data_IF_477658472962
#
_entry.id   IF_477658472962
#
_cell.length_a   1.000
_cell.length_b   1.000
_cell.length_c   1.000
_cell.angle_alpha   90.00
_cell.angle_beta   90.00
_cell.angle_gamma   90.00
#
_symmetry.space_group_name_H-M   'P 1'
#
loop_
_entity.id
_entity.type
_entity.pdbx_description
1 polymer ?
#
# COMPACT_ATOMS: atom_id res chain seq x y z
N UNK A 1 20.28 -40.64 3.63
CA UNK A 1 20.98 -40.91 4.62
C UNK A 1 21.92 -39.81 5.02
N UNK A 2 22.06 -40.01 6.48
CA UNK A 2 23.36 -39.17 6.78
C UNK A 2 24.44 -40.00 7.30
N UNK A 3 25.25 -39.57 8.03
CA UNK A 3 26.59 -39.51 8.93
C UNK A 3 26.27 -40.51 10.02
N UNK A 4 25.24 -40.15 10.99
CA UNK A 4 24.44 -40.76 12.07
C UNK A 4 23.99 -41.95 11.70
N UNK A 5 23.06 -42.00 10.65
CA UNK A 5 22.17 -43.24 10.33
C UNK A 5 23.29 -44.43 10.07
N UNK A 6 23.95 -43.98 8.65
CA UNK A 6 24.97 -44.76 8.17
C UNK A 6 26.32 -45.33 9.31
N UNK A 7 26.43 -44.27 10.26
CA UNK A 7 27.05 -45.06 11.59
C UNK A 7 26.31 -45.96 12.89
N UNK A 8 25.27 -45.90 12.44
CA UNK A 8 24.26 -46.42 12.93
C UNK A 8 24.10 -48.00 12.97
N UNK A 9 23.57 -47.55 11.82
CA UNK A 9 23.19 -48.65 10.36
C UNK A 9 24.52 -49.98 10.05
N UNK A 10 25.76 -49.54 10.26
CA UNK A 10 27.27 -50.42 9.81
C UNK A 10 27.79 -50.90 11.40
N UNK A 11 27.26 -49.82 12.33
CA UNK A 11 27.92 -50.40 13.51
C UNK A 11 27.32 -51.11 14.31
N UNK A 12 25.68 -51.41 13.87
CA UNK A 12 25.45 -52.98 14.74
C UNK A 12 25.56 -54.30 14.31
N UNK A 13 26.34 -54.34 13.39
CA UNK A 13 27.18 -55.80 12.47
C UNK A 13 28.23 -55.94 13.38
N UNK A 14 29.11 -57.30 14.20
CA UNK A 14 30.06 -57.36 14.63
C UNK A 14 30.88 -57.95 13.69
N UNK A 15 31.20 -58.55 12.91
CA UNK A 15 31.63 -59.37 11.71
C UNK A 15 31.98 -59.04 10.15
N UNK A 16 30.70 -58.69 10.06
CA UNK A 16 30.75 -58.37 7.92
C UNK A 16 29.17 -57.59 7.99
N UNK A 17 29.32 -56.82 7.09
CA UNK A 17 27.94 -56.04 6.10
C UNK A 17 28.10 -56.29 4.79
N UNK A 18 27.09 -56.49 4.01
CA UNK A 18 27.08 -55.77 2.63
C UNK A 18 26.01 -55.47 2.13
N UNK A 19 26.41 -54.00 1.59
CA UNK A 19 25.70 -52.43 0.95
C UNK A 19 25.21 -52.82 -0.11
N UNK A 20 24.05 -53.13 -0.25
CA UNK A 20 23.55 -52.68 -2.03
C UNK A 20 22.69 -51.18 -2.18
N UNK A 21 23.02 -50.95 -3.51
CA UNK A 21 22.79 -49.80 -3.37
C UNK A 21 22.41 -49.74 -5.26
N UNK A 22 21.26 -48.40 -5.83
CA UNK A 22 20.61 -48.85 -7.06
C UNK A 22 22.20 -47.75 -7.75
N UNK A 23 22.58 -48.25 -9.03
CA UNK A 23 23.66 -47.68 -10.29
C UNK A 23 22.82 -46.48 -10.51
N UNK A 24 22.08 -46.31 -10.76
CA UNK A 24 21.03 -45.24 -11.13
C UNK A 24 21.31 -44.05 -10.10
N UNK A 25 20.69 -44.29 -9.05
CA UNK A 25 20.98 -43.37 -7.65
C UNK A 25 22.18 -42.67 -7.35
N UNK A 26 23.48 -43.67 -7.27
CA UNK A 26 24.97 -43.58 -7.33
C UNK A 26 25.72 -44.27 -8.76
N UNK A 27 26.06 -43.35 -9.51
CA UNK A 27 26.45 -43.84 -10.51
C UNK A 27 28.34 -44.49 -10.57
N UNK A 28 28.92 -43.97 -9.05
CA UNK A 28 30.12 -44.69 -8.57
C UNK A 28 30.34 -44.39 -6.77
N UNK A 29 31.02 -45.05 -6.60
CA UNK A 29 31.38 -45.20 -4.96
C UNK A 29 31.57 -44.30 -4.16
N UNK A 30 32.33 -43.31 -5.38
CA UNK A 30 32.32 -42.08 -4.49
C UNK A 30 31.33 -40.82 -4.35
N UNK A 31 30.46 -41.45 -5.04
CA UNK A 31 29.18 -40.52 -4.90
C UNK A 31 28.28 -41.12 -3.71
N UNK A 32 28.53 -42.50 -3.58
CA UNK A 32 27.64 -43.15 -2.89
C UNK A 32 28.26 -42.81 -1.52
N UNK A 33 29.27 -42.42 -1.16
CA UNK A 33 30.84 -42.15 0.13
C UNK A 33 30.23 -40.60 0.41
N UNK A 34 29.91 -39.79 -0.23
CA UNK A 34 29.64 -38.61 -0.19
C UNK A 34 28.15 -38.23 0.47
N UNK A 35 27.45 -39.32 0.15
CA UNK A 35 26.46 -39.28 0.52
C UNK A 35 26.43 -39.82 1.87
N UNK A 36 26.78 -40.58 2.34
CA UNK A 36 26.86 -41.37 3.10
C UNK A 36 27.53 -40.64 4.62
N UNK A 37 28.80 -39.94 3.63
CA UNK A 37 29.26 -39.49 5.17
C UNK A 37 28.90 -37.57 5.71
N UNK A 38 27.64 -37.35 4.95
CA UNK A 38 26.90 -36.25 4.50
C UNK A 38 26.58 -36.17 6.36
N UNK A 39 27.69 -35.01 6.91
CA UNK A 39 26.93 -34.87 8.20
C UNK A 39 25.30 -33.54 7.93
N UNK A 40 24.44 -34.40 8.82
CA UNK A 40 23.05 -33.78 8.62
C UNK A 40 22.58 -32.94 9.93
N UNK A 41 22.35 -32.31 10.55
CA UNK A 41 21.91 -31.82 11.36
C UNK A 41 20.64 -31.46 11.67
N UNK A 42 20.01 -32.58 11.96
CA UNK A 42 18.66 -32.91 11.96
C UNK A 42 17.37 -32.43 10.19
N UNK A 43 17.30 -32.91 9.62
CA UNK A 43 15.89 -32.59 8.88
C UNK A 43 15.88 -31.12 8.28
N UNK A 44 15.57 -30.17 8.15
CA UNK A 44 15.38 -29.15 7.11
C UNK A 44 14.68 -29.46 5.85
N UNK A 45 13.14 -29.98 5.73
CA UNK A 45 12.77 -30.51 4.06
C UNK A 45 12.88 -29.30 2.86
N UNK A 46 13.59 -28.05 3.40
CA UNK A 46 14.23 -27.43 2.35
C UNK A 46 15.48 -27.85 1.52
N UNK A 47 16.22 -28.67 1.91
CA UNK A 47 17.40 -29.44 1.39
C UNK A 47 16.73 -30.32 0.04
N UNK A 48 15.93 -30.51 -0.29
CA UNK A 48 15.40 -31.18 -1.49
C UNK A 48 14.96 -30.29 -2.67
N UNK A 49 14.47 -28.82 -2.10
CA UNK A 49 14.26 -28.05 -3.26
C UNK A 49 15.66 -28.03 -5.01
N UNK A 50 16.57 -28.00 -4.06
CA UNK A 50 17.76 -27.86 -5.17
C UNK A 50 17.67 -28.27 -6.54
N UNK A 51 16.64 -29.22 -6.67
CA UNK A 51 16.43 -29.90 -7.97
C UNK A 51 14.91 -29.51 -8.26
N UNK A 52 14.57 -28.11 -9.33
CA UNK A 52 13.62 -27.94 -10.01
C UNK A 52 12.33 -28.95 -10.46
N UNK A 53 11.57 -28.65 -9.29
CA UNK A 53 10.53 -30.23 -9.67
C UNK A 53 9.06 -30.53 -10.94
N UNK A 54 9.41 -29.46 -12.02
CA UNK A 54 9.37 -28.98 -13.03
C UNK A 54 9.94 -29.23 -13.85
N UNK A 55 10.86 -29.34 -13.80
CA UNK A 55 12.39 -29.36 -14.90
C UNK A 55 12.29 -31.15 -14.85
N UNK A 56 12.49 -32.09 -13.57
CA UNK A 56 12.57 -33.37 -14.08
C UNK A 56 10.98 -33.84 -14.52
N UNK A 57 10.20 -33.41 -14.03
CA UNK A 57 8.79 -33.65 -14.71
C UNK A 57 8.97 -33.35 -15.87
N UNK A 58 9.36 -32.36 -16.49
CA UNK A 58 9.64 -32.71 -18.32
C UNK A 58 10.30 -33.28 -18.86
N UNK A 59 11.19 -33.64 -18.55
CA UNK A 59 12.58 -34.26 -19.10
C UNK A 59 11.70 -35.84 -19.07
N UNK A 60 10.86 -36.19 -17.71
CA UNK A 60 10.70 -37.81 -18.01
C UNK A 60 9.28 -37.97 -19.07
N UNK A 61 8.92 -36.80 -19.40
CA UNK A 61 7.79 -37.08 -20.42
C UNK A 61 7.99 -36.05 -22.09
N UNK A 62 9.58 -35.95 -22.13
CA UNK A 62 10.22 -35.71 -23.13
C UNK A 62 9.51 -34.44 -23.88
N UNK A 63 9.18 -33.21 -23.07
CA UNK A 63 8.57 -32.04 -23.18
C UNK A 63 9.71 -30.85 -23.36
N UNK A 64 10.47 -31.01 -24.50
CA UNK A 64 12.34 -30.14 -24.75
C UNK A 64 11.04 -28.97 -25.65
N UNK A 65 10.95 -28.03 -24.18
CA UNK A 65 10.38 -26.41 -24.96
C UNK A 65 11.41 -25.71 -25.51
N UNK A 66 12.66 -26.41 -26.45
CA UNK A 66 13.50 -25.55 -27.39
C UNK A 66 13.06 -25.34 -28.77
N UNK A 67 11.87 -25.99 -28.94
CA UNK A 67 11.64 -26.03 -30.97
C UNK A 67 10.26 -25.36 -31.13
N UNK A 68 9.54 -25.50 -30.26
CA UNK A 68 7.78 -24.57 -29.94
C UNK A 68 7.94 -23.37 -30.72
N UNK A 69 8.80 -22.44 -29.49
CA UNK A 69 8.68 -21.09 -29.80
C UNK A 69 8.20 -20.19 -30.72
N UNK A 70 9.83 -20.69 -31.94
CA UNK A 70 10.13 -19.63 -33.03
C UNK A 70 9.07 -20.27 -33.92
N UNK A 71 7.59 -21.48 -34.02
CA UNK A 71 7.09 -21.28 -34.63
C UNK A 71 5.42 -20.73 -34.67
N UNK A 72 5.30 -20.09 -33.22
CA UNK A 72 4.33 -19.95 -32.66
C UNK A 72 3.85 -17.99 -33.38
N UNK A 73 5.73 -17.45 -32.65
CA UNK A 73 6.00 -16.29 -33.46
C UNK A 73 5.56 -15.66 -34.57
N UNK A 74 5.89 -16.78 -35.57
CA UNK A 74 5.80 -17.00 -37.09
C UNK A 74 4.47 -16.73 -37.65
N UNK A 75 3.48 -17.43 -36.60
CA UNK A 75 1.90 -17.40 -36.98
C UNK A 75 1.01 -16.69 -36.30
N UNK A 76 1.65 -15.78 -35.39
CA UNK A 76 0.75 -14.70 -34.63
C UNK A 76 1.32 -13.15 -35.08
N UNK A 77 1.95 -12.83 -36.28
CA UNK A 77 1.91 -11.18 -36.81
C UNK A 77 1.39 -11.71 -38.43
N UNK A 78 0.59 -10.59 -38.72
CA UNK A 78 0.67 -10.29 -39.86
C UNK A 78 1.20 -8.75 -39.93
N UNK A 79 1.69 -8.57 -41.19
CA UNK A 79 2.97 -7.80 -41.29
C UNK A 79 2.67 -5.99 -41.71
N UNK A 80 1.61 -6.12 -41.55
CA UNK A 80 1.07 -4.85 -41.51
C UNK A 80 0.21 -3.80 -40.47
N UNK A 81 1.22 -3.34 -39.46
CA UNK A 81 1.64 -2.15 -38.59
C UNK A 81 2.59 -1.74 -38.32
N UNK A 82 3.96 -1.57 -39.15
CA UNK A 82 4.91 -0.83 -38.98
C UNK A 82 4.89 0.20 -38.94
N UNK A 83 3.99 1.44 -39.83
CA UNK A 83 4.06 2.23 -40.56
C UNK A 83 3.61 3.88 -39.80
N UNK A 84 3.78 3.68 -38.58
CA UNK A 84 2.18 4.43 -37.87
C UNK A 84 3.33 5.77 -36.87
N UNK A 85 3.94 5.07 -36.11
CA UNK A 85 5.21 5.91 -35.53
C UNK A 85 6.48 6.25 -35.80
N UNK A 86 6.55 6.75 -37.05
CA UNK A 86 7.92 7.60 -37.59
C UNK A 86 7.65 9.27 -38.00
N UNK A 87 6.84 10.10 -37.15
CA UNK A 87 6.76 11.16 -37.52
C UNK A 87 5.96 11.88 -36.19
N UNK A 88 6.52 12.40 -35.73
CA UNK A 88 6.23 13.15 -34.21
C UNK A 88 7.46 13.79 -33.26
N UNK A 89 7.81 14.88 -34.13
CA UNK A 89 8.79 15.22 -33.94
C UNK A 89 8.70 15.83 -32.36
N UNK A 90 9.34 16.50 -31.65
CA UNK A 90 9.12 17.04 -30.31
C UNK A 90 9.53 18.39 -30.75
N UNK A 91 9.37 19.70 -30.48
CA UNK A 91 10.16 21.21 -30.73
C UNK A 91 11.37 21.68 -29.37
N UNK A 92 11.90 21.95 -29.83
CA UNK A 92 12.67 23.16 -28.90
C UNK A 92 13.47 23.54 -27.81
N UNK A 93 14.12 23.28 -27.75
CA UNK A 93 14.99 24.36 -26.49
C UNK A 93 16.28 25.13 -27.40
N UNK A 94 16.45 26.38 -27.66
CA UNK A 94 16.98 27.78 -28.02
C UNK A 94 18.18 27.70 -28.50
N UNK A 95 19.38 29.00 -29.15
CA UNK A 95 18.97 29.70 -28.77
C UNK A 95 19.23 31.06 -29.81
N UNK A 96 19.29 32.42 -29.45
CA UNK A 96 20.05 33.24 -30.22
C UNK A 96 19.43 34.07 -31.51
N UNK A 97 19.04 35.05 -32.10
CA UNK A 97 19.50 36.24 -31.16
C UNK A 97 18.43 37.57 -31.72
N UNK A 98 18.11 38.75 -31.09
CA UNK A 98 18.13 40.43 -31.36
C UNK A 98 17.13 40.58 -32.10
N UNK A 99 16.64 42.50 -31.46
CA UNK A 99 15.90 43.06 -32.40
C UNK A 99 14.94 43.96 -31.53
N UNK A 100 15.12 44.86 -30.57
CA UNK A 100 14.12 45.87 -30.54
C UNK A 100 13.00 46.35 -30.31
N UNK A 101 12.56 46.71 -29.24
CA UNK A 101 12.26 48.26 -28.61
C UNK A 101 11.44 48.61 -27.04
N UNK A 102 12.44 50.13 -27.08
CA UNK A 102 12.23 50.27 -25.81
C UNK A 102 10.08 51.05 -25.64
N UNK A 103 9.71 51.37 -24.56
CA UNK A 103 10.42 52.91 -23.56
C UNK A 103 10.08 51.65 -22.37
N UNK A 104 10.85 52.66 -21.23
CA UNK A 104 10.61 53.41 -20.05
C UNK A 104 9.84 53.36 -19.12
N UNK A 105 10.35 52.73 -17.86
CA UNK A 105 9.79 53.79 -16.78
C UNK A 105 10.97 53.65 -15.41
N UNK A 106 11.00 54.49 -14.89
CA UNK A 106 11.94 54.96 -13.98
C UNK A 106 11.51 55.19 -12.60
N UNK A 107 11.80 54.19 -11.38
CA UNK A 107 11.86 54.88 -9.89
C UNK A 107 12.87 55.41 -9.75
N UNK A 108 12.39 56.40 -8.31
CA UNK A 108 12.57 56.36 -7.44
C UNK A 108 11.52 56.52 -6.56
N UNK A 109 11.33 56.87 -5.22
CA UNK A 109 13.19 56.49 -3.99
C UNK A 109 11.96 56.96 -2.66
N UNK A 110 12.58 55.68 -1.51
CA UNK A 110 12.24 55.43 -0.45
C UNK A 110 12.32 56.46 0.70
N UNK A 111 11.68 57.74 1.34
CA UNK A 111 12.39 58.55 2.31
C UNK A 111 10.76 58.26 3.12
N UNK A 112 11.17 58.15 4.07
CA UNK A 112 10.69 58.54 5.96
C UNK A 112 10.48 59.39 6.45
N UNK A 113 9.62 60.63 6.55
CA UNK A 113 9.39 61.17 7.85
C UNK A 113 8.37 61.77 8.51
N UNK A 114 7.41 61.53 9.51
CA UNK A 114 6.59 62.23 10.06
C UNK A 114 6.89 63.53 10.78
N UNK A 115 6.06 63.93 11.63
CA UNK A 115 4.85 64.14 11.66
C UNK A 115 4.18 64.95 12.26
N UNK A 116 2.66 65.46 12.40
CA UNK A 116 1.74 66.07 12.81
C UNK A 116 0.48 65.92 13.52
N UNK A 117 0.14 66.14 14.31
CA UNK A 117 -1.27 66.01 15.32
C UNK A 117 -2.34 67.21 14.86
N UNK A 118 -3.42 66.96 14.14
CA UNK A 118 -4.62 67.37 14.74
C UNK A 118 -5.90 66.31 14.98
N UNK A 119 -6.41 66.74 16.37
CA UNK A 119 -7.79 66.10 16.90
C UNK A 119 -8.47 66.68 16.11
N UNK A 120 -9.81 65.83 16.51
CA UNK A 120 -10.99 66.25 16.29
C UNK A 120 -11.51 65.78 15.06
N UNK A 121 -13.29 64.76 14.78
CA UNK A 121 -14.31 64.70 16.04
C UNK A 121 -15.04 63.15 15.27
N UNK A 122 -15.75 62.75 16.18
CA UNK A 122 -16.45 61.43 15.95
C UNK A 122 -17.35 61.55 14.58
N UNK A 123 -17.51 60.55 13.55
CA UNK A 123 -18.22 60.50 12.95
C UNK A 123 -17.92 58.57 12.80
N UNK A 124 -18.82 57.96 13.31
CA UNK A 124 -18.49 56.40 13.33
C UNK A 124 -18.73 56.52 11.72
N UNK A 125 -17.82 56.16 11.28
CA UNK A 125 -18.26 54.98 9.95
C UNK A 125 -18.70 53.48 10.26
N UNK A 126 -20.38 53.38 10.12
CA UNK A 126 -20.93 52.05 10.36
C UNK A 126 -19.87 50.94 9.38
N UNK A 127 -18.90 50.15 9.98
CA UNK A 127 -18.05 49.61 9.54
C UNK A 127 -19.34 48.17 9.03
N UNK A 128 -19.34 48.08 8.26
CA UNK A 128 -19.24 47.30 6.91
C UNK A 128 -18.39 46.85 6.58
N UNK A 129 -17.95 46.26 7.93
CA UNK A 129 -16.82 44.53 7.68
C UNK A 129 -17.80 44.18 6.52
N UNK A 130 -16.85 44.04 5.38
CA UNK A 130 -17.09 43.36 4.22
C UNK A 130 -16.78 41.83 4.96
N UNK A 131 -18.10 41.40 5.25
CA UNK A 131 -17.66 39.87 5.85
C UNK A 131 -16.76 39.16 4.45
N UNK A 132 -15.64 38.57 4.95
CA UNK A 132 -15.27 37.75 3.85
C UNK A 132 -16.03 36.47 4.27
N UNK A 133 -16.59 36.02 2.58
CA UNK A 133 -17.91 35.48 2.45
C UNK A 133 -17.20 33.90 2.40
N UNK A 134 -15.85 33.58 2.41
CA UNK A 134 -15.27 32.68 2.45
C UNK A 134 -14.74 32.32 4.27
N UNK A 135 -14.61 33.46 4.76
CA UNK A 135 -14.68 33.60 6.43
C UNK A 135 -15.70 32.37 6.69
N UNK A 136 -17.10 33.04 6.71
CA UNK A 136 -18.73 32.47 7.22
C UNK A 136 -18.63 31.43 6.78
N UNK A 137 -18.47 30.96 4.86
CA UNK A 137 -18.32 29.63 5.10
C UNK A 137 -17.56 28.82 5.36
N UNK A 138 -16.02 29.19 5.54
CA UNK A 138 -15.47 28.53 6.69
C UNK A 138 -15.75 27.89 7.92
N UNK A 139 -16.62 29.12 8.47
CA UNK A 139 -17.42 28.69 9.94
C UNK A 139 -18.77 28.29 10.02
N UNK A 140 -19.35 28.26 9.26
CA UNK A 140 -20.51 27.33 8.79
C UNK A 140 -20.50 25.81 9.06
N UNK A 141 -19.08 25.62 7.97
CA UNK A 141 -18.69 24.42 7.84
C UNK A 141 -18.21 23.78 9.22
N UNK A 142 -17.47 24.31 10.19
CA UNK A 142 -16.44 24.36 10.97
C UNK A 142 -17.56 23.72 12.70
N UNK A 143 -18.70 24.68 12.37
CA UNK A 143 -20.05 24.38 13.24
C UNK A 143 -20.82 23.22 12.41
N UNK A 144 -21.00 22.91 12.04
CA UNK A 144 -21.82 21.43 11.22
C UNK A 144 -20.85 20.58 11.67
N UNK A 145 -19.27 20.42 11.16
CA UNK A 145 -18.38 19.48 11.34
C UNK A 145 -18.73 19.35 13.35
N UNK A 146 -18.48 20.21 13.72
CA UNK A 146 -18.50 19.87 15.51
C UNK A 146 -20.15 19.40 15.92
N UNK A 147 -21.31 19.93 15.44
CA UNK A 147 -22.19 19.21 15.66
C UNK A 147 -22.13 17.93 15.25
N UNK A 148 -21.53 17.22 14.26
CA UNK A 148 -21.90 16.05 13.66
C UNK A 148 -20.96 15.61 14.73
N UNK A 149 -19.58 15.77 15.08
CA UNK A 149 -18.58 15.07 15.96
C UNK A 149 -19.41 14.76 17.29
N UNK A 150 -20.43 16.06 17.77
CA UNK A 150 -20.61 16.18 19.10
C UNK A 150 -21.76 14.37 19.10
N UNK A 151 -23.05 14.37 17.98
CA UNK A 151 -23.54 13.13 17.51
C UNK A 151 -22.81 12.04 17.91
N UNK A 152 -21.92 12.20 16.99
CA UNK A 152 -21.26 10.87 16.90
C UNK A 152 -20.30 10.21 18.36
N UNK A 153 -19.74 11.32 18.89
CA UNK A 153 -19.48 10.81 20.42
C UNK A 153 -19.96 10.41 20.84
N UNK A 154 -21.20 11.61 21.43
CA UNK A 154 -22.43 10.66 22.71
C UNK A 154 -22.70 9.01 22.47
N UNK A 155 -23.15 8.46 20.97
CA UNK A 155 -23.03 7.34 20.86
C UNK A 155 -22.03 6.44 20.77
N UNK A 156 -20.49 6.96 20.75
CA UNK A 156 -19.80 6.23 21.08
C UNK A 156 -19.54 5.90 22.41
N UNK A 157 -19.73 7.50 23.44
CA UNK A 157 -19.62 6.93 24.98
C UNK A 157 -20.61 6.38 25.45
N UNK A 158 -22.12 6.33 24.85
CA UNK A 158 -22.82 5.38 24.89
C UNK A 158 -23.00 4.18 25.21
N UNK A 159 -21.89 3.42 23.99
CA UNK A 159 -21.64 1.86 23.60
C UNK A 159 -20.45 1.97 24.72
N UNK A 160 -19.54 2.69 24.65
CA UNK A 160 -18.28 2.75 26.11
C UNK A 160 -19.33 2.56 27.13
N UNK A 161 -19.95 3.19 27.85
CA UNK A 161 -20.64 2.63 28.97
C UNK A 161 -21.85 1.01 28.87
N UNK A 162 -21.60 0.41 27.74
CA UNK A 162 -22.17 -1.05 27.89
C UNK A 162 -23.54 -0.60 27.32
N UNK A 163 -23.99 0.83 26.88
CA UNK A 163 -25.06 0.62 26.51
C UNK A 163 -25.55 0.90 24.76
N UNK A 164 -26.80 0.85 24.33
CA UNK A 164 -27.07 1.04 22.89
C UNK A 164 -27.09 2.91 22.86
N UNK A 165 -27.13 3.01 21.40
CA UNK A 165 -27.41 4.55 21.31
C UNK A 165 -28.97 4.56 21.58
N UNK A 166 -29.31 6.03 21.84
CA UNK A 166 -30.82 6.26 22.52
C UNK A 166 -31.30 6.45 21.11
N UNK A 167 -32.92 6.36 20.80
CA UNK A 167 -33.63 6.52 19.68
C UNK A 167 -33.07 8.21 19.61
N UNK A 168 -33.51 8.97 20.23
CA UNK A 168 -32.97 10.47 20.23
C UNK A 168 -31.61 10.96 19.39
N UNK A 169 -30.81 9.75 20.07
CA UNK A 169 -29.24 9.96 19.84
C UNK A 169 -28.63 10.14 18.18
N UNK A 170 -29.78 8.85 17.75
CA UNK A 170 -30.21 8.22 16.37
C UNK A 170 -30.51 9.32 15.79
N UNK A 171 -31.64 9.85 15.78
CA UNK A 171 -32.32 11.32 15.34
C UNK A 171 -31.45 12.19 15.33
N UNK A 172 -30.44 12.73 16.18
CA UNK A 172 -29.66 14.04 16.44
C UNK A 172 -28.43 13.45 15.68
N UNK A 173 -27.79 12.67 15.15
CA UNK A 173 -27.34 12.18 14.45
C UNK A 173 -27.38 12.51 13.00
N UNK A 174 -28.57 11.72 12.51
CA UNK A 174 -29.24 11.70 10.84
C UNK A 174 -29.39 13.59 10.75
N UNK A 175 -29.82 13.89 11.77
CA UNK A 175 -30.26 15.77 11.63
C UNK A 175 -28.94 16.31 11.56
N UNK A 176 -27.65 15.89 12.06
CA UNK A 176 -26.71 16.49 12.17
C UNK A 176 -25.93 16.00 10.91
N UNK A 177 -25.62 14.36 10.41
CA UNK A 177 -25.88 14.43 9.02
C UNK A 177 -26.37 15.07 8.15
N UNK A 178 -27.51 15.70 7.60
CA UNK A 178 -28.00 16.44 6.61
C UNK A 178 -27.68 17.89 6.61
N UNK A 179 -27.52 18.48 7.85
CA UNK A 179 -27.00 20.06 8.23
C UNK A 179 -25.73 19.77 8.04
N UNK A 180 -24.67 18.52 7.83
CA UNK A 180 -23.50 18.45 6.95
C UNK A 180 -23.27 18.23 5.73
N UNK A 181 -24.40 17.74 5.35
CA UNK A 181 -24.34 17.77 3.66
C UNK A 181 -24.35 18.61 2.79
N UNK A 182 -25.43 19.69 3.54
CA UNK A 182 -25.93 20.78 3.14
C UNK A 182 -24.84 21.75 2.93
N UNK A 183 -23.55 21.85 3.96
CA UNK A 183 -22.28 22.57 3.72
C UNK A 183 -21.50 22.46 3.53
N UNK A 184 -21.43 20.68 2.96
CA UNK A 184 -20.51 19.81 2.61
C UNK A 184 -20.70 18.34 1.82
N UNK A 185 -21.14 18.36 0.73
CA UNK A 185 -20.92 16.94 0.16
C UNK A 185 -19.83 15.85 0.37
N UNK A 186 -20.68 14.55 1.07
CA UNK A 186 -20.31 13.75 1.33
C UNK A 186 -19.45 14.39 3.13
N UNK A 187 -19.57 15.25 3.45
CA UNK A 187 -18.99 15.76 4.44
C UNK A 187 -18.78 14.98 5.81
N UNK A 188 -19.89 14.08 6.02
CA UNK A 188 -20.45 13.06 7.55
C UNK A 188 -19.94 11.65 7.31
N UNK A 189 -20.29 11.53 5.65
CA UNK A 189 -19.48 9.84 5.44
C UNK A 189 -18.16 10.03 5.65
N UNK A 190 -17.11 11.14 5.40
CA UNK A 190 -15.91 11.22 5.22
C UNK A 190 -15.39 11.37 6.47
N UNK A 191 -16.13 12.20 7.55
CA UNK A 191 -16.02 12.27 9.00
C UNK A 191 -16.10 10.57 9.47
N UNK A 192 -17.11 10.15 9.51
CA UNK A 192 -17.54 8.87 9.86
C UNK A 192 -16.78 7.71 9.73
N UNK A 193 -16.01 7.81 8.50
CA UNK A 193 -15.08 6.80 7.66
C UNK A 193 -13.36 7.25 8.35
N UNK A 194 -13.36 8.70 8.73
CA UNK A 194 -12.27 8.86 9.80
C UNK A 194 -12.51 8.20 11.00
N UNK A 195 -13.53 8.69 11.63
CA UNK A 195 -13.76 8.28 13.13
C UNK A 195 -14.24 6.75 13.43
N UNK A 196 -14.58 5.76 12.35
CA UNK A 196 -14.06 4.28 12.66
C UNK A 196 -12.42 4.35 12.52
N UNK A 197 -11.41 4.63 12.02
CA UNK A 197 -10.30 4.69 12.25
C UNK A 197 -9.76 4.84 13.44
N UNK A 198 -10.37 5.78 13.73
CA UNK A 198 -9.26 6.82 15.09
C UNK A 198 -11.06 7.56 16.10
N UNK A 199 -11.79 6.82 16.95
CA UNK A 199 -12.55 7.51 17.27
C UNK A 199 -12.24 8.91 18.27
N UNK A 200 -10.96 9.18 18.87
CA UNK A 200 -11.01 10.26 19.26
C UNK A 200 -10.85 11.23 18.45
N UNK A 201 -11.12 11.18 17.30
CA UNK A 201 -11.20 12.01 16.55
C UNK A 201 -12.51 13.14 16.60
N UNK A 202 -13.62 11.97 17.02
CA UNK A 202 -15.04 12.68 16.66
C UNK A 202 -14.91 13.46 18.67
N UNK A 203 -13.97 12.65 19.57
CA UNK A 203 -14.20 13.72 20.83
C UNK A 203 -13.46 14.50 20.70
N UNK A 204 -12.45 14.93 20.32
CA UNK A 204 -11.39 16.26 19.78
C UNK A 204 -12.31 17.04 18.94
N UNK A 205 -12.44 16.57 17.76
CA UNK A 205 -13.90 17.68 17.61
C UNK A 205 -14.98 18.40 17.88
N UNK A 206 -15.84 17.31 18.80
CA UNK A 206 -17.17 17.21 19.84
C UNK A 206 -16.24 18.59 20.35
N UNK A 207 -15.32 18.76 21.15
CA UNK A 207 -14.54 19.56 22.04
C UNK A 207 -14.35 20.94 21.53
N UNK A 208 -14.34 20.80 20.01
CA UNK A 208 -13.90 22.35 19.11
C UNK A 208 -12.44 21.96 18.67
N UNK A 209 -11.80 21.52 18.85
CA UNK A 209 -10.22 21.18 18.66
C UNK A 209 -10.60 20.05 17.24
N UNK A 210 -10.68 20.97 15.74
CA UNK A 210 -11.09 20.45 14.65
C UNK A 210 -9.77 20.38 13.80
N UNK A 211 -8.96 20.68 13.95
CA UNK A 211 -7.50 20.75 12.74
C UNK A 211 -7.64 19.18 12.64
N UNK A 212 -7.31 18.05 13.45
CA UNK A 212 -7.02 16.65 13.31
C UNK A 212 -8.12 16.38 12.35
N UNK A 213 -8.88 16.34 12.51
CA UNK A 213 -10.55 15.76 12.39
C UNK A 213 -10.70 16.73 10.65
N UNK A 214 -10.25 18.00 10.28
CA UNK A 214 -10.48 18.10 9.04
C UNK A 214 -9.34 17.61 7.99
N UNK A 215 -8.43 17.83 9.02
CA UNK A 215 -7.22 16.78 7.95
C UNK A 215 -7.55 15.10 7.16
N UNK A 216 -8.00 14.15 8.42
CA UNK A 216 -8.49 13.04 8.40
C UNK A 216 -9.91 13.07 7.58
N UNK A 217 -10.92 14.28 7.58
CA UNK A 217 -11.50 14.29 6.69
C UNK A 217 -11.22 14.23 5.14
N UNK A 218 -10.59 15.52 5.03
CA UNK A 218 -10.07 15.68 4.21
C UNK A 218 -8.87 14.29 2.94
N UNK A 219 -8.69 13.67 3.94
CA UNK A 219 -8.00 12.67 3.57
C UNK A 219 -8.55 11.80 3.11
N UNK A 220 -9.70 11.37 3.67
CA UNK A 220 -11.04 10.34 3.27
C UNK A 220 -12.03 11.13 2.03
N UNK A 221 -11.99 12.56 1.65
CA UNK A 221 -12.55 13.23 0.37
C UNK A 221 -11.64 12.58 -0.48
N UNK A 222 -10.09 12.78 -0.73
CA UNK A 222 -9.32 12.01 -1.57
C UNK A 222 -9.51 10.92 -1.86
N UNK A 223 -9.43 10.09 -0.50
CA UNK A 223 -9.36 8.91 -1.01
C UNK A 223 -11.01 8.39 -1.79
N UNK A 224 -12.36 9.03 -1.28
CA UNK A 224 -13.45 8.57 -2.42
C UNK A 224 -13.24 9.35 -3.71
N UNK A 225 -12.49 10.48 -4.15
CA UNK A 225 -12.92 11.33 -4.93
C UNK A 225 -11.51 10.83 -6.36
N UNK A 226 -10.79 10.58 -5.97
CA UNK A 226 -9.27 10.06 -6.89
C UNK A 226 -8.88 9.00 -6.10
N UNK A 227 -9.33 7.45 -7.15
CA UNK A 227 -8.66 6.41 -7.30
C UNK A 227 -7.39 6.30 -6.91
N UNK A 228 -6.61 7.28 -7.88
CA UNK A 228 -5.06 7.32 -7.93
C UNK A 228 -4.31 7.86 -7.16
N UNK A 229 -4.66 8.56 -6.17
CA UNK A 229 -4.52 8.94 -4.61
C UNK A 229 -4.64 7.74 -4.08
N UNK A 230 -5.45 7.50 -4.14
CA UNK A 230 -5.69 6.04 -3.02
C UNK A 230 -4.67 5.02 -3.37
N UNK A 231 -4.20 4.66 -4.36
CA UNK A 231 -3.32 4.10 -5.17
C UNK A 231 -2.00 4.27 -5.07
N UNK A 232 -1.89 5.54 -4.51
CA UNK A 232 -0.44 6.01 -4.35
C UNK A 232 -0.11 5.98 -3.01
N UNK A 233 -1.14 6.26 -1.97
CA UNK A 233 -1.20 6.15 -0.50
C UNK A 233 -0.76 4.54 -0.21
N UNK A 234 -1.68 3.54 -0.96
CA UNK A 234 -1.52 2.00 -0.66
C UNK A 234 0.02 1.72 -1.34
N UNK A 235 0.26 2.20 -2.02
CA UNK A 235 1.88 2.37 -2.50
C UNK A 235 2.76 2.66 -1.21
N UNK A 236 2.71 3.90 -1.07
CA UNK A 236 3.69 5.09 0.31
C UNK A 236 3.40 3.52 1.57
N UNK A 237 2.46 3.10 2.08
CA UNK A 237 2.03 2.57 3.07
C UNK A 237 2.76 1.35 3.02
N UNK A 238 2.50 0.01 1.68
CA UNK A 238 2.83 -0.99 1.76
C UNK A 238 4.69 -1.04 1.64
N UNK A 239 5.46 0.42 0.99
CA UNK A 239 7.03 0.07 0.97
C UNK A 239 7.33 0.60 2.40
N UNK A 240 6.44 1.74 2.87
CA UNK A 240 7.14 2.13 4.38
C UNK A 240 6.96 0.59 5.41
N UNK A 241 5.98 -0.30 5.79
CA UNK A 241 5.56 -1.34 6.30
C UNK A 241 6.55 -2.52 5.55
N UNK A 242 6.86 -2.77 3.96
CA UNK A 242 7.99 -3.70 3.66
C UNK A 242 9.49 -3.17 4.47
N UNK A 243 9.99 -2.21 4.15
CA UNK A 243 10.96 -1.50 4.51
C UNK A 243 11.11 -1.63 6.01
N UNK A 244 10.00 -1.31 6.69
CA UNK A 244 9.99 -1.68 8.66
C UNK A 244 10.03 -3.16 8.61
N UNK A 245 9.38 -3.91 8.27
CA UNK A 245 9.72 -5.07 8.22
C UNK A 245 11.08 -5.65 8.23
N UNK A 246 11.97 -5.18 7.21
CA UNK A 246 13.18 -5.82 6.86
C UNK A 246 13.96 -5.15 7.95
N UNK A 247 13.88 -3.94 8.73
CA UNK A 247 14.46 -3.36 9.44
C UNK A 247 14.54 -4.46 11.11
N UNK A 248 13.21 -4.33 11.25
CA UNK A 248 12.64 -4.92 12.54
C UNK A 248 13.34 -7.02 12.44
N UNK A 249 13.36 -7.05 11.03
CA UNK A 249 13.83 -9.16 10.80
C UNK A 249 15.43 -8.68 11.08
N UNK A 250 16.30 -7.60 10.80
CA UNK A 250 17.59 -7.53 10.85
C UNK A 250 18.20 -7.21 12.52
N UNK A 251 16.76 -6.72 12.98
CA UNK A 251 16.87 -6.35 14.60
C UNK A 251 17.01 -7.78 15.80
N UNK A 252 16.30 -8.77 14.93
CA UNK A 252 15.97 -9.66 15.78
C UNK A 252 14.66 -9.74 16.63
N UNK A 253 13.44 -8.34 16.10
CA UNK A 253 11.95 -8.64 16.39
C UNK A 253 11.22 -8.83 15.49
N UNK A 254 11.14 -10.10 15.82
CA UNK A 254 10.30 -11.11 15.34
C UNK A 254 9.09 -10.66 15.45
N UNK A 255 8.13 -10.00 16.51
CA UNK A 255 6.82 -9.80 17.08
C UNK A 255 6.45 -8.44 16.00
N UNK A 256 7.71 -7.87 15.96
CA UNK A 256 7.34 -6.20 15.43
C UNK A 256 7.31 -6.89 13.60
N UNK A 257 8.37 -7.77 13.11
CA UNK A 257 8.35 -8.14 12.48
C UNK A 257 6.99 -8.88 11.56
N UNK A 258 6.42 -9.42 12.34
CA UNK A 258 5.20 -10.52 12.24
C UNK A 258 4.13 -9.84 11.78
N UNK A 259 3.78 -8.43 13.02
CA UNK A 259 2.83 -7.17 12.95
C UNK A 259 3.03 -6.56 11.75
N UNK A 260 3.91 -6.03 11.28
CA UNK A 260 4.25 -5.26 9.81
C UNK A 260 3.88 -6.12 8.46
N UNK A 261 4.12 -7.70 8.77
CA UNK A 261 3.89 -8.47 7.92
C UNK A 261 2.60 -8.71 7.67
N UNK A 262 1.74 -8.90 9.13
CA UNK A 262 -0.07 -9.12 9.00
C UNK A 262 -0.20 -7.76 8.48
N UNK A 263 0.29 -6.95 8.80
CA UNK A 263 -0.66 -5.70 8.66
C UNK A 263 -0.94 -5.03 6.70
N UNK A 264 0.26 -5.85 5.97
CA UNK A 264 1.02 -5.68 4.57
C UNK A 264 -0.55 -6.88 4.19
N UNK A 265 -0.71 -8.11 4.88
CA UNK A 265 -1.99 -9.18 4.59
C UNK A 265 -3.14 -8.79 4.14
N UNK A 266 -3.51 -7.94 5.36
CA UNK A 266 -4.55 -6.86 5.43
C UNK A 266 -4.57 -6.36 4.45
N UNK A 267 -4.17 -5.60 3.80
CA UNK A 267 -3.74 -4.37 2.44
C UNK A 267 -3.95 -5.32 1.69
N UNK A 268 -3.54 -6.35 1.25
CA UNK A 268 -2.70 -7.24 0.01
C UNK A 268 -4.73 -7.70 0.23
N UNK A 269 -5.80 -8.32 0.84
CA UNK A 269 -6.77 -9.02 1.27
C UNK A 269 -7.45 -7.75 0.71
N UNK A 270 -7.71 -6.44 1.58
CA UNK A 270 -8.25 -5.20 0.94
C UNK A 270 -8.70 -5.33 -0.15
N UNK A 271 -7.74 -5.64 -1.67
CA UNK A 271 -8.05 -5.86 -2.87
C UNK A 271 -8.73 -6.31 -3.23
N UNK A 272 -9.08 -7.63 -2.66
CA UNK A 272 -10.18 -8.38 -2.90
C UNK A 272 -12.00 -7.95 -3.33
N UNK A 273 -11.92 -6.66 -2.48
CA UNK A 273 -13.01 -6.21 -2.19
C UNK A 273 -13.30 -4.92 -3.10
N UNK A 274 -12.48 -4.95 -3.62
CA UNK A 274 -12.30 -3.57 -4.83
C UNK A 274 -11.34 -3.96 -6.13
N UNK A 275 -12.20 -4.41 -6.83
CA UNK A 275 -11.80 -5.07 -8.20
C UNK A 275 -10.79 -3.53 -9.53
N UNK A 276 -11.35 -2.50 -9.02
CA UNK A 276 -11.25 -1.59 -9.53
C UNK A 276 -10.05 -1.08 -8.61
N UNK A 277 -10.18 -0.58 -7.78
CA UNK A 277 -8.82 -0.42 -6.99
C UNK A 277 -7.40 -1.24 -7.71
N UNK A 278 -7.72 -2.63 -7.19
CA UNK A 278 -7.17 -3.73 -7.72
C UNK A 278 -6.11 -3.30 -9.28
N UNK A 279 -7.38 -3.04 -10.29
CA UNK A 279 -6.59 -2.66 -11.59
C UNK A 279 -6.20 -1.51 -11.47
N UNK A 280 -5.73 -0.33 -10.93
CA UNK A 280 -5.27 0.58 -10.83
C UNK A 280 -3.75 0.43 -10.43
N UNK A 281 -4.02 -0.49 -9.10
CA UNK A 281 -2.64 -0.64 -8.87
C UNK A 281 -1.64 -1.64 -9.44
N UNK A 282 -2.80 -2.59 -10.34
CA UNK A 282 -1.92 -3.52 -11.65
C UNK A 282 -0.77 -2.56 -12.35
N UNK A 283 -0.99 -1.48 -12.90
CA UNK A 283 0.05 -0.34 -13.76
C UNK A 283 1.09 -0.28 -12.61
N UNK A 284 0.78 -0.81 -11.32
CA UNK A 284 2.42 -0.42 -10.15
C UNK A 284 2.88 -1.73 -9.42
N UNK A 285 2.96 -2.83 -10.56
CA UNK A 285 3.20 -4.29 -9.57
C UNK A 285 4.83 -3.69 -9.39
N UNK A 286 5.77 -2.92 -10.22
CA UNK A 286 7.12 -2.82 -10.07
C UNK A 286 7.16 -2.51 -8.06
N UNK A 287 6.50 -1.16 -7.95
CA UNK A 287 6.03 -0.34 -7.16
C UNK A 287 5.78 -1.12 -5.73
N UNK A 288 5.63 -2.49 -6.22
CA UNK A 288 4.99 -2.96 -5.07
C UNK A 288 5.92 -3.95 -4.64
N UNK A 289 7.17 -4.37 -5.16
CA UNK A 289 7.85 -4.95 -5.35
C UNK A 289 7.42 -6.35 -6.41
N UNK A 290 7.03 -6.36 -6.94
CA UNK A 290 6.19 -7.69 -7.57
C UNK A 290 6.86 -7.47 -8.87
N UNK A 291 7.89 -7.90 -9.60
CA UNK A 291 8.64 -7.72 -10.81
C UNK A 291 8.70 -9.37 -11.77
N UNK A 292 7.50 -9.78 -11.80
CA UNK A 292 7.15 -10.94 -12.42
C UNK A 292 5.53 -10.80 -12.58
N UNK A 293 5.43 -11.46 -14.09
CA UNK A 293 3.85 -11.77 -14.16
C UNK A 293 3.59 -13.09 -14.24
N UNK A 294 2.64 -13.66 -13.02
CA UNK A 294 2.19 -14.85 -12.47
C UNK A 294 0.93 -15.07 -12.87
N UNK A 295 -0.22 -14.46 -13.73
CA UNK A 295 -1.50 -14.24 -13.90
C UNK A 295 -2.38 -14.54 -12.85
N UNK A 296 -1.87 -14.27 -11.59
CA UNK A 296 -2.92 -14.11 -10.53
C UNK A 296 -3.57 -12.77 -10.38
N UNK A 297 -4.30 -12.73 -9.55
CA UNK A 297 -4.59 -11.64 -9.19
C UNK A 297 -3.36 -10.13 -8.41
N UNK A 298 -3.31 -9.47 -7.84
CA UNK A 298 -2.32 -8.74 -7.56
C UNK A 298 -2.60 -8.99 -6.16
N UNK A 299 -3.92 -8.76 -5.14
CA UNK A 299 -4.03 -8.94 -4.28
C UNK A 299 -3.03 -10.34 -3.58
N UNK A 300 -3.11 -11.63 -4.68
CA UNK A 300 -2.94 -12.81 -4.06
C UNK A 300 -1.47 -13.06 -4.65
N UNK A 301 -0.60 -11.71 -5.55
CA UNK A 301 0.73 -11.44 -6.07
C UNK A 301 1.40 -11.40 -4.58
N UNK A 302 0.96 -9.76 -3.81
CA UNK A 302 1.48 -9.56 -3.05
C UNK A 302 1.23 -10.75 -1.93
N UNK A 303 0.29 -10.88 -1.60
CA UNK A 303 0.45 -12.48 -0.62
C UNK A 303 1.57 -13.00 -0.50
N UNK A 304 1.82 -14.25 -2.08
CA UNK A 304 2.74 -14.57 -2.24
C UNK A 304 3.96 -14.31 -1.98
N UNK A 305 4.58 -13.12 -2.70
CA UNK A 305 5.36 -12.37 -2.46
C UNK A 305 6.26 -12.34 -1.63
N UNK A 306 5.68 -11.50 -0.30
CA UNK A 306 5.52 -11.64 0.42
C UNK A 306 5.44 -12.02 2.35
N UNK A 307 5.56 -13.48 1.44
CA UNK A 307 5.01 -14.88 2.16
C UNK A 307 3.87 -14.74 3.46
N UNK A 308 2.83 -13.81 3.15
CA UNK A 308 1.96 -13.51 3.92
C UNK A 308 0.63 -14.27 3.64
N UNK A 309 0.58 -15.27 4.16
CA UNK A 309 -0.31 -16.68 3.76
C UNK A 309 -1.96 -15.79 3.85
N UNK A 310 -2.59 -15.58 2.93
CA UNK A 310 -4.07 -15.20 2.73
C UNK A 310 -5.18 -16.45 3.02
N UNK A 311 -4.47 -17.50 2.92
CA UNK A 311 -5.25 -19.26 2.77
C UNK A 311 -4.82 -19.81 4.16
N UNK A 312 -6.01 -20.75 4.38
CA UNK A 312 -5.91 -21.56 5.88
C UNK A 312 -4.88 -22.94 5.35
N UNK A 313 -3.91 -23.00 6.09
CA UNK A 313 -3.67 -24.67 6.19
C UNK A 313 -3.02 -24.59 5.24
N UNK A 314 -1.38 -24.46 6.35
CA UNK A 314 -0.10 -25.17 6.49
C UNK A 314 -0.33 -26.37 7.95
N UNK A 315 -1.24 -26.71 8.00
CA UNK A 315 -1.18 -28.21 8.75
C UNK A 315 -0.72 -29.23 7.27
N UNK A 316 0.77 -28.78 6.80
CA UNK A 316 1.38 -30.35 6.77
C UNK A 316 1.50 -30.90 7.77
N UNK A 317 0.41 -31.69 8.46
CA UNK A 317 1.27 -32.94 9.72
C UNK A 317 2.53 -34.20 8.81
N UNK A 318 3.00 -34.10 9.97
CA UNK A 318 3.51 -35.05 10.26
C UNK A 318 3.64 -36.46 8.56
#
# INVERSE_FOLDING_TARGET
MDAHSSYVALSRHRDEVDLHYGRDDFANADRLTRALSRDRAKDMASDYEHVDPLQSYAERRGITFRDRAAEIVRKIVPEKLRDIFDGLRTPADLPGLEGRQRPERATPERESSGPAAERREAEVPASNVAQDPEADARRIRTRALVRHARAVDAIFAARETGGSASREQVKELQKARQAFEEVRPFGSHDAEAAYRKNPELAREAAGGQVGRAVRALQLESELRTDPSRRADRFVERWQKLDQASRRLYQAGDFSGYKSARSAMGDMAKSLERDPQFESILAGRKNDLGIGFESGRRLGQDLAFVHGIDLGRGRSLGI
#
